data_IF_914539976951
#
_entry.id   IF_914539976951
#
_cell.length_a   1.000
_cell.length_b   1.000
_cell.length_c   1.000
_cell.angle_alpha   90.00
_cell.angle_beta   90.00
_cell.angle_gamma   90.00
#
_symmetry.space_group_name_H-M   'P 1'
#
loop_
_entity.id
_entity.type
_entity.pdbx_description
1 polymer ?
#
# COMPACT_ATOMS: atom_id res chain seq x y z
N UNK A 1 61.57 -30.05 -43.78
CA UNK A 1 60.84 -31.40 -43.58
C UNK A 1 59.86 -31.62 -42.19
N UNK A 2 60.30 -32.67 -41.58
CA UNK A 2 59.74 -33.86 -40.65
C UNK A 2 59.53 -32.40 -39.38
N UNK A 3 60.73 -31.84 -38.92
CA UNK A 3 60.99 -30.66 -38.04
C UNK A 3 59.27 -29.78 -37.72
N UNK A 4 58.70 -29.27 -39.11
CA UNK A 4 57.52 -28.30 -39.30
C UNK A 4 56.65 -28.67 -39.39
N UNK A 5 56.35 -30.02 -39.69
CA UNK A 5 55.22 -30.93 -39.86
C UNK A 5 55.16 -31.68 -38.06
N UNK A 6 55.70 -31.23 -37.43
CA UNK A 6 55.93 -32.05 -35.87
C UNK A 6 55.48 -30.60 -34.99
N UNK A 7 56.19 -29.47 -35.41
CA UNK A 7 55.34 -28.42 -34.92
C UNK A 7 54.07 -27.61 -34.87
N UNK A 8 53.80 -27.94 -36.17
CA UNK A 8 52.42 -27.76 -36.91
C UNK A 8 51.43 -28.92 -36.12
N UNK A 9 51.59 -29.98 -35.89
CA UNK A 9 51.21 -30.94 -35.44
C UNK A 9 50.93 -30.55 -33.86
N UNK A 10 51.71 -29.98 -32.97
CA UNK A 10 51.98 -29.81 -31.59
C UNK A 10 50.91 -28.55 -31.74
N UNK A 11 50.85 -27.62 -32.63
CA UNK A 11 50.05 -26.12 -32.52
C UNK A 11 48.63 -26.69 -32.47
N UNK A 12 48.17 -27.58 -33.33
CA UNK A 12 46.96 -27.89 -33.46
C UNK A 12 46.37 -28.96 -32.86
N UNK A 13 47.23 -29.48 -32.10
CA UNK A 13 46.87 -29.95 -30.92
C UNK A 13 46.99 -29.56 -29.44
N UNK A 14 47.38 -28.64 -29.31
CA UNK A 14 47.23 -27.60 -28.05
C UNK A 14 45.71 -26.55 -28.66
N UNK A 15 45.77 -26.04 -29.79
CA UNK A 15 44.56 -25.42 -29.98
C UNK A 15 43.27 -26.31 -30.30
N UNK A 16 43.20 -27.91 -30.49
CA UNK A 16 42.32 -28.69 -30.25
C UNK A 16 41.83 -28.46 -29.01
N UNK A 17 42.77 -29.00 -27.94
CA UNK A 17 42.88 -28.98 -26.92
C UNK A 17 41.97 -27.47 -25.88
N UNK A 18 42.74 -26.35 -26.14
CA UNK A 18 41.85 -25.22 -26.03
C UNK A 18 40.77 -25.18 -26.43
N UNK A 19 39.99 -25.29 -27.17
CA UNK A 19 38.62 -25.19 -27.88
C UNK A 19 37.74 -26.88 -26.87
N UNK A 20 38.34 -27.75 -26.75
CA UNK A 20 37.64 -28.48 -26.08
C UNK A 20 37.51 -28.12 -24.61
N UNK A 21 38.59 -27.33 -23.47
CA UNK A 21 38.35 -27.09 -22.80
C UNK A 21 37.13 -25.69 -22.51
N UNK A 22 37.29 -24.91 -23.52
CA UNK A 22 36.54 -23.78 -24.00
C UNK A 22 35.24 -23.88 -23.97
N UNK A 23 35.23 -25.20 -24.84
CA UNK A 23 33.45 -26.11 -25.22
C UNK A 23 32.77 -27.07 -23.86
N UNK A 24 34.19 -27.29 -22.74
CA UNK A 24 33.75 -28.00 -21.59
C UNK A 24 33.52 -26.62 -20.32
N UNK A 25 34.30 -25.23 -20.72
CA UNK A 25 34.05 -24.34 -19.78
C UNK A 25 32.48 -23.69 -20.18
N UNK A 26 31.93 -23.47 -21.54
CA UNK A 26 30.83 -23.26 -21.98
C UNK A 26 29.77 -23.96 -21.18
N UNK A 27 30.00 -25.43 -21.59
CA UNK A 27 29.07 -26.71 -21.23
C UNK A 27 29.48 -26.11 -19.76
N UNK A 28 29.86 -26.54 -18.79
CA UNK A 28 29.99 -25.65 -17.84
C UNK A 28 28.98 -24.79 -16.98
N UNK A 29 29.74 -23.60 -17.49
CA UNK A 29 28.85 -22.31 -16.96
C UNK A 29 27.26 -22.17 -17.75
N UNK A 30 27.28 -22.70 -18.72
CA UNK A 30 25.47 -22.90 -19.08
C UNK A 30 25.05 -24.11 -18.83
N UNK A 31 25.52 -24.99 -18.00
CA UNK A 31 24.84 -26.13 -17.38
C UNK A 31 24.46 -26.23 -16.14
N UNK A 32 25.59 -25.73 -15.25
CA UNK A 32 25.67 -25.26 -13.75
C UNK A 32 24.87 -23.71 -13.72
N UNK A 33 24.99 -22.61 -14.63
CA UNK A 33 24.14 -21.72 -14.28
C UNK A 33 22.79 -21.65 -13.66
N UNK A 34 22.12 -23.05 -14.01
CA UNK A 34 20.51 -23.14 -13.57
C UNK A 34 20.50 -23.78 -12.54
N UNK A 35 22.16 -24.34 -11.47
CA UNK A 35 22.05 -24.87 -10.45
C UNK A 35 22.22 -23.87 -9.58
N UNK A 36 22.72 -22.82 -9.56
CA UNK A 36 22.10 -21.90 -8.45
C UNK A 36 21.21 -21.47 -7.95
N UNK A 37 21.21 -21.80 -6.52
CA UNK A 37 19.60 -22.14 -5.23
C UNK A 37 19.17 -21.12 -5.86
N UNK A 38 18.06 -21.07 -5.00
CA UNK A 38 16.55 -20.64 -5.24
C UNK A 38 16.84 -18.81 -4.96
N UNK A 39 16.77 -18.21 -5.73
CA UNK A 39 17.21 -16.47 -5.65
C UNK A 39 15.48 -15.78 -5.53
N UNK A 40 15.67 -15.17 -4.13
CA UNK A 40 14.66 -14.61 -4.21
C UNK A 40 14.93 -12.66 -3.72
N UNK A 41 13.23 -12.13 -3.91
CA UNK A 41 13.29 -10.79 -3.91
C UNK A 41 12.43 -10.62 -2.31
N UNK A 42 13.52 -10.25 -1.82
CA UNK A 42 12.58 -9.23 -0.15
C UNK A 42 11.80 -7.73 0.02
N UNK A 43 10.35 -7.57 -0.74
CA UNK A 43 9.92 -6.28 -0.46
C UNK A 43 9.64 -6.33 1.11
N UNK A 44 10.21 -5.50 1.93
CA UNK A 44 10.02 -5.26 3.62
C UNK A 44 9.19 -4.12 3.91
N UNK A 45 8.09 -4.41 4.36
CA UNK A 45 7.19 -3.57 4.35
C UNK A 45 8.40 -2.56 5.93
N UNK A 46 8.28 -1.20 5.81
CA UNK A 46 8.84 0.00 6.39
C UNK A 46 8.67 0.20 7.30
N UNK A 47 9.71 0.02 8.57
CA UNK A 47 9.63 -0.48 9.79
C UNK A 47 8.94 0.90 10.48
N UNK A 48 7.42 0.35 11.36
CA UNK A 48 7.06 1.66 12.09
C UNK A 48 7.41 2.12 13.23
N UNK A 49 7.75 3.46 13.16
CA UNK A 49 8.38 4.05 14.42
C UNK A 49 7.93 4.40 15.69
N UNK A 50 6.12 4.91 14.97
CA UNK A 50 5.17 5.29 15.94
C UNK A 50 3.90 4.92 15.85
N UNK A 51 2.84 4.52 16.78
CA UNK A 51 1.72 4.74 16.59
C UNK A 51 1.17 5.82 17.87
N UNK A 52 0.24 6.70 17.03
CA UNK A 52 -0.51 7.32 18.59
C UNK A 52 -1.76 7.69 17.84
N UNK A 53 -3.00 7.58 18.99
CA UNK A 53 -4.11 7.64 18.64
C UNK A 53 -4.93 8.60 19.13
N UNK A 54 -5.86 9.55 18.49
CA UNK A 54 -6.61 10.76 18.59
C UNK A 54 -8.04 10.57 18.52
N UNK A 55 -8.69 11.71 19.29
CA UNK A 55 -10.14 11.53 19.12
C UNK A 55 -10.47 10.95 20.69
N UNK A 56 -11.48 11.28 20.81
CA UNK A 56 -12.53 10.70 22.13
C UNK A 56 -12.73 9.24 22.12
N UNK A 57 -12.87 8.77 20.87
CA UNK A 57 -13.15 7.25 20.32
C UNK A 57 -12.13 6.23 20.10
N UNK A 58 -10.63 7.54 19.95
CA UNK A 58 -9.66 6.60 19.79
C UNK A 58 -9.61 6.45 17.69
N UNK A 59 -10.56 7.34 17.31
CA UNK A 59 -10.88 6.82 15.97
C UNK A 59 -10.17 7.61 14.90
N UNK A 60 -9.00 8.73 15.00
CA UNK A 60 -7.72 8.89 14.24
C UNK A 60 -6.84 8.05 15.15
N UNK A 61 -5.98 7.80 14.17
CA UNK A 61 -4.36 6.97 14.27
C UNK A 61 -3.08 7.56 13.45
N UNK A 62 -2.05 8.15 14.08
CA UNK A 62 -0.91 9.24 13.39
C UNK A 62 0.03 7.54 13.50
N UNK A 63 0.42 7.39 12.51
CA UNK A 63 1.44 6.65 12.26
C UNK A 63 2.86 6.94 11.52
N UNK A 64 4.11 7.01 12.20
CA UNK A 64 4.90 7.45 11.59
C UNK A 64 6.18 6.28 11.44
N UNK A 65 6.13 6.23 10.15
CA UNK A 65 7.64 5.57 9.48
C UNK A 65 8.99 5.52 9.35
N UNK A 66 9.94 4.59 8.98
CA UNK A 66 11.32 4.48 9.11
C UNK A 66 11.86 4.78 7.45
N UNK A 67 11.43 5.80 7.01
CA UNK A 67 11.64 5.87 5.68
C UNK A 67 10.56 6.13 4.59
N UNK A 68 10.71 6.17 3.34
CA UNK A 68 10.19 6.50 2.50
C UNK A 68 9.25 5.02 2.04
N UNK A 69 7.86 5.39 2.37
CA UNK A 69 7.03 4.00 2.02
C UNK A 69 6.54 4.35 0.78
N UNK A 70 6.13 3.02 0.32
CA UNK A 70 5.14 3.26 -1.23
C UNK A 70 4.20 2.51 -0.39
N UNK A 71 2.31 3.19 -0.63
CA UNK A 71 1.28 2.68 -0.05
C UNK A 71 1.42 1.06 0.01
N UNK A 72 1.40 0.51 -0.56
CA UNK A 72 1.06 -0.96 -1.30
C UNK A 72 1.66 -2.13 0.01
N UNK A 73 1.95 -1.24 1.02
CA UNK A 73 2.60 -2.58 2.07
C UNK A 73 2.34 -2.20 3.38
N UNK A 74 0.81 -1.36 3.39
CA UNK A 74 0.37 -0.79 4.74
C UNK A 74 -1.07 -0.94 4.57
N UNK A 75 -1.61 -0.86 5.61
CA UNK A 75 -2.95 -1.04 5.55
C UNK A 75 -3.71 -0.60 6.88
N UNK A 76 -5.35 -0.64 7.47
CA UNK A 76 -5.78 -0.02 8.32
C UNK A 76 -7.18 -0.69 8.22
N UNK A 77 -7.52 -1.61 8.86
CA UNK A 77 -8.66 -1.86 9.14
C UNK A 77 -9.54 -1.27 10.33
N UNK A 78 -10.34 -1.36 10.87
CA UNK A 78 -11.06 -0.87 12.03
C UNK A 78 -10.16 -1.12 13.37
N UNK A 79 -10.04 -2.42 13.40
CA UNK A 79 -8.98 -2.58 14.72
C UNK A 79 -7.85 -2.67 14.80
N UNK A 80 -7.27 -3.25 13.22
CA UNK A 80 -6.00 -3.08 13.22
C UNK A 80 -4.93 -2.04 12.03
N UNK A 81 -3.89 -1.40 12.59
CA UNK A 81 -3.23 -1.06 11.42
C UNK A 81 -2.10 -2.76 11.26
N UNK A 82 -2.00 -2.64 9.81
CA UNK A 82 -1.11 -3.57 9.18
C UNK A 82 -0.24 -3.39 7.94
N UNK A 83 0.90 -4.11 8.26
CA UNK A 83 1.93 -4.17 7.48
C UNK A 83 2.38 -5.59 6.83
N UNK A 84 2.68 -5.62 5.47
CA UNK A 84 2.96 -6.71 5.14
C UNK A 84 4.13 -6.88 4.22
N UNK A 85 4.89 -7.83 4.05
CA UNK A 85 6.07 -8.09 4.09
C UNK A 85 6.51 -9.12 3.09
N UNK A 86 7.09 -9.11 1.54
CA UNK A 86 7.17 -10.26 0.88
C UNK A 86 8.34 -10.46 1.13
N UNK A 87 8.39 -11.85 0.64
CA UNK A 87 9.57 -13.16 0.11
C UNK A 87 9.28 -13.70 -1.35
N UNK A 88 9.75 -13.05 -2.83
CA UNK A 88 9.03 -13.69 -3.63
C UNK A 88 10.01 -14.53 -4.47
N UNK A 89 9.76 -15.55 -4.80
CA UNK A 89 11.33 -16.30 -5.53
C UNK A 89 11.27 -15.57 -7.03
N UNK A 90 12.89 -15.54 -7.44
CA UNK A 90 13.00 -14.94 -9.10
C UNK A 90 13.63 -15.60 -9.26
N UNK A 91 13.99 -16.88 -9.82
CA UNK A 91 15.00 -17.30 -10.48
C UNK A 91 14.54 -17.87 -11.87
N UNK A 92 14.99 -18.24 -12.92
CA UNK A 92 14.24 -18.78 -13.76
C UNK A 92 13.73 -19.85 -13.49
N UNK A 93 13.47 -20.67 -12.73
CA UNK A 93 12.32 -21.83 -12.19
C UNK A 93 11.18 -21.17 -11.50
N UNK A 94 11.27 -20.20 -10.81
CA UNK A 94 9.71 -19.30 -10.42
C UNK A 94 8.77 -19.63 -11.21
N UNK A 95 7.40 -19.59 -10.94
CA UNK A 95 6.25 -19.98 -11.33
C UNK A 95 5.35 -18.44 -11.01
N UNK A 96 5.13 -17.81 -11.96
CA UNK A 96 4.46 -16.12 -11.79
C UNK A 96 3.68 -17.04 -10.71
N UNK A 97 2.38 -17.37 -10.92
CA UNK A 97 0.88 -17.54 -10.72
C UNK A 97 1.00 -18.69 -9.49
N UNK A 98 1.88 -19.06 -9.02
CA UNK A 98 2.01 -20.49 -7.77
C UNK A 98 3.44 -19.95 -6.66
N UNK A 99 2.78 -19.84 -5.45
CA UNK A 99 3.73 -19.80 -4.61
C UNK A 99 4.57 -20.92 -4.27
N UNK A 100 6.00 -20.67 -4.78
CA UNK A 100 7.30 -21.64 -4.21
C UNK A 100 7.71 -21.75 -3.17
N UNK A 101 8.37 -22.86 -3.21
CA UNK A 101 9.43 -23.02 -1.50
C UNK A 101 10.51 -21.93 -1.61
N UNK A 102 9.84 -21.42 0.06
CA UNK A 102 11.01 -21.17 0.45
C UNK A 102 10.89 -19.28 0.48
N UNK A 103 9.21 -18.58 -0.20
CA UNK A 103 8.45 -17.47 -0.16
C UNK A 103 7.87 -17.33 1.35
N UNK A 104 7.48 -16.33 1.53
CA UNK A 104 6.29 -16.12 2.55
C UNK A 104 5.66 -14.90 2.75
N UNK A 105 4.49 -14.31 3.01
CA UNK A 105 3.87 -13.60 3.06
C UNK A 105 4.04 -12.98 4.80
N UNK A 106 4.87 -12.45 5.40
CA UNK A 106 4.99 -12.02 6.57
C UNK A 106 3.92 -10.64 6.62
N UNK A 107 3.20 -11.03 7.69
CA UNK A 107 1.84 -10.11 8.48
C UNK A 107 2.35 -9.87 9.51
N UNK A 108 2.50 -8.38 10.05
CA UNK A 108 2.52 -7.43 11.23
C UNK A 108 1.73 -7.00 11.40
N UNK A 109 0.60 -7.43 13.02
CA UNK A 109 -0.90 -6.00 13.05
C UNK A 109 -0.69 -5.44 14.34
N UNK A 110 -1.14 -4.47 14.37
CA UNK A 110 -1.10 -3.52 15.90
C UNK A 110 -2.37 -3.76 16.15
N UNK A 111 -2.57 -4.13 17.31
CA UNK A 111 -3.81 -3.89 17.88
C UNK A 111 -4.58 -2.27 18.17
N UNK A 112 -5.15 -1.55 17.50
CA UNK A 112 -5.91 -0.03 17.78
C UNK A 112 -6.27 0.08 19.24
N UNK A 113 -7.26 -1.08 19.77
CA UNK A 113 -7.94 -1.15 21.17
C UNK A 113 -7.06 -1.18 22.07
N UNK A 114 -5.71 -1.49 22.03
CA UNK A 114 -4.76 -1.96 23.10
C UNK A 114 -4.20 -0.48 23.68
N UNK A 115 -3.81 -0.34 24.59
CA UNK A 115 -2.72 0.80 24.54
C UNK A 115 -1.66 1.22 24.27
N UNK A 116 -0.99 0.21 24.27
CA UNK A 116 0.54 -0.52 23.73
C UNK A 116 1.09 -0.66 22.37
N UNK A 117 -0.74 -0.45 21.84
CA UNK A 117 -0.85 -0.79 20.33
C UNK A 117 0.25 -2.57 20.29
N UNK A 118 -0.11 -3.59 20.97
CA UNK A 118 0.03 -4.84 21.11
C UNK A 118 0.50 -5.48 19.25
N UNK A 119 1.75 -5.57 19.43
CA UNK A 119 1.88 -6.39 18.22
C UNK A 119 2.03 -7.71 18.14
N UNK A 120 1.68 -8.48 16.60
CA UNK A 120 1.94 -10.05 16.41
C UNK A 120 2.54 -9.78 15.07
N UNK A 121 2.98 -10.85 14.99
CA UNK A 121 3.72 -11.00 13.59
C UNK A 121 3.55 -12.41 13.13
N UNK A 122 2.94 -12.88 11.95
CA UNK A 122 3.08 -14.43 11.12
C UNK A 122 3.68 -14.32 9.97
N UNK A 123 3.66 -15.35 9.36
CA UNK A 123 3.88 -15.85 7.89
C UNK A 123 2.06 -16.66 7.71
N UNK A 124 1.68 -15.74 6.81
CA UNK A 124 0.35 -16.01 6.21
C UNK A 124 0.46 -17.67 5.04
N UNK A 125 1.36 -17.29 4.43
CA UNK A 125 1.51 -18.61 3.65
C UNK A 125 1.31 -19.87 3.70
N UNK A 126 1.54 -20.08 5.09
CA UNK A 126 1.52 -21.52 5.61
C UNK A 126 -0.20 -22.19 5.90
N UNK A 127 -0.99 -20.96 6.13
CA UNK A 127 -2.37 -21.44 6.77
C UNK A 127 -2.96 -21.45 5.05
N UNK A 128 -2.72 -20.14 3.93
CA UNK A 128 -3.21 -20.57 2.71
C UNK A 128 -2.73 -21.87 2.24
N UNK A 129 -1.53 -22.45 2.16
CA UNK A 129 -1.36 -23.61 1.59
C UNK A 129 -1.97 -24.42 2.05
N UNK A 130 -2.06 -24.72 3.27
CA UNK A 130 -2.91 -25.82 4.37
C UNK A 130 -4.56 -25.47 3.75
N UNK A 131 -5.31 -24.72 3.36
CA UNK A 131 -6.35 -24.22 2.76
C UNK A 131 -6.05 -24.99 1.05
N UNK A 132 -5.22 -24.96 0.61
CA UNK A 132 -4.90 -26.03 -0.36
C UNK A 132 -4.94 -24.59 -1.77
N UNK A 133 -4.44 -23.06 -1.02
CA UNK A 133 -4.54 -21.75 -1.75
C UNK A 133 -3.01 -21.89 -1.86
N UNK A 134 -2.87 -22.03 -3.62
CA UNK A 134 -1.41 -21.90 -3.66
C UNK A 134 -1.13 -21.00 -4.68
N UNK A 135 -1.86 -20.05 -5.22
CA UNK A 135 -2.00 -18.67 -5.85
C UNK A 135 -1.25 -17.63 -5.16
N UNK A 136 -0.36 -17.30 -6.23
CA UNK A 136 0.96 -15.84 -6.10
C UNK A 136 0.01 -14.70 -5.60
N UNK A 137 0.04 -13.98 -4.19
CA UNK A 137 -0.44 -13.28 -3.16
C UNK A 137 0.39 -11.94 -4.11
N UNK A 138 -0.33 -11.06 -4.09
CA UNK A 138 0.43 -9.72 -4.70
C UNK A 138 0.57 -8.33 -3.82
N UNK A 139 -0.97 -8.53 -3.33
CA UNK A 139 -1.33 -7.55 -2.45
C UNK A 139 -2.59 -7.74 -1.29
N UNK A 140 -2.15 -7.10 -0.11
CA UNK A 140 -2.81 -7.62 1.26
C UNK A 140 -2.78 -6.27 2.10
N UNK A 141 -4.42 -6.12 2.18
CA UNK A 141 -5.63 -5.13 2.59
C UNK A 141 -6.05 -5.32 3.60
N UNK A 142 -5.68 -4.83 4.62
CA UNK A 142 -6.63 -5.20 5.96
C UNK A 142 -7.76 -4.24 5.92
N UNK A 143 -9.28 -4.94 6.25
CA UNK A 143 -10.60 -4.07 5.89
C UNK A 143 -10.76 -4.70 7.33
N UNK A 144 -12.26 -3.96 6.98
CA UNK A 144 -13.58 -4.49 8.56
C UNK A 144 -14.58 -4.15 7.11
N UNK A 145 -15.50 -5.24 7.20
CA UNK A 145 -16.86 -6.01 6.70
C UNK A 145 -17.47 -6.42 7.54
N UNK A 146 -18.84 -5.78 7.85
CA UNK A 146 -19.81 -6.32 8.93
C UNK A 146 -19.13 -6.55 10.16
N UNK A 147 -18.69 -5.74 11.20
CA UNK A 147 -17.76 -5.63 12.22
C UNK A 147 -16.62 -6.74 12.22
N UNK A 148 -16.49 -7.22 11.48
CA UNK A 148 -15.33 -8.59 11.12
C UNK A 148 -13.93 -7.56 10.57
N UNK A 149 -12.90 -7.91 10.77
CA UNK A 149 -11.53 -8.40 10.46
C UNK A 149 -11.12 -9.13 9.45
N UNK A 150 -10.75 -8.59 8.62
CA UNK A 150 -10.03 -9.36 7.37
C UNK A 150 -8.89 -8.91 6.72
N UNK A 151 -8.11 -9.21 6.46
CA UNK A 151 -7.01 -9.18 5.33
C UNK A 151 -7.47 -10.05 3.93
N UNK A 152 -8.17 -8.76 2.87
CA UNK A 152 -8.02 -9.28 1.64
C UNK A 152 -6.92 -9.26 1.02
N UNK A 153 -6.67 -10.74 -0.18
CA UNK A 153 -5.86 -11.04 -0.46
C UNK A 153 -5.85 -10.72 -2.10
N UNK A 154 -5.38 -10.41 -2.71
CA UNK A 154 -5.22 -10.21 -4.07
C UNK A 154 -4.11 -10.87 -4.60
N UNK A 155 -4.91 -11.66 -5.56
CA UNK A 155 -3.59 -12.90 -6.52
C UNK A 155 -3.93 -13.22 -8.26
N UNK A 156 -2.94 -13.43 -8.26
CA UNK A 156 -2.73 -13.88 -9.62
C UNK A 156 -3.48 -14.85 -9.62
N UNK A 157 -5.13 -15.10 -10.63
CA UNK A 157 -5.50 -16.18 -11.21
C UNK A 157 -4.24 -16.96 -12.80
N UNK A 158 -4.43 -15.76 -13.42
CA UNK A 158 -3.49 -15.94 -14.62
C UNK A 158 -2.50 -14.46 -14.75
N UNK A 159 -1.58 -14.96 -15.42
CA UNK A 159 -0.79 -13.36 -15.91
C UNK A 159 -1.65 -12.08 -16.43
N UNK A 160 -2.91 -12.03 -16.58
CA UNK A 160 -3.77 -11.05 -17.20
C UNK A 160 -5.10 -11.11 -16.15
N UNK A 161 -5.11 -11.88 -15.13
CA UNK A 161 -6.46 -12.09 -14.26
C UNK A 161 -6.10 -12.25 -13.17
N UNK A 162 -7.08 -11.44 -12.23
CA UNK A 162 -6.34 -11.73 -10.60
C UNK A 162 -7.78 -11.74 -10.04
N UNK A 163 -7.99 -12.41 -8.92
CA UNK A 163 -9.05 -13.06 -7.90
C UNK A 163 -8.38 -12.24 -6.43
N UNK A 164 -9.84 -12.29 -5.61
CA UNK A 164 -9.74 -11.66 -4.34
C UNK A 164 -10.23 -13.17 -3.23
N UNK A 165 -9.44 -13.31 -2.17
CA UNK A 165 -9.87 -14.02 -1.38
C UNK A 165 -10.26 -13.32 0.29
N UNK A 166 -10.37 -13.29 1.23
CA UNK A 166 -10.56 -12.86 2.69
C UNK A 166 -10.37 -13.93 3.52
N UNK A 167 -9.23 -13.30 4.48
CA UNK A 167 -8.79 -13.94 5.37
C UNK A 167 -9.23 -13.16 6.95
N UNK A 168 -10.06 -14.40 7.50
CA UNK A 168 -10.65 -14.23 8.61
C UNK A 168 -9.25 -13.85 9.50
N UNK A 169 -9.62 -12.72 10.09
CA UNK A 169 -8.29 -12.79 11.34
C UNK A 169 -9.01 -12.88 12.68
N UNK A 170 -10.06 -13.76 13.14
CA UNK A 170 -10.54 -13.56 14.03
C UNK A 170 -10.10 -15.71 14.04
N UNK A 171 -11.15 -16.13 12.64
CA UNK A 171 -10.97 -18.02 12.83
C UNK A 171 -10.15 -18.64 12.03
N UNK A 172 -9.15 -17.40 11.52
CA UNK A 172 -8.08 -17.69 10.68
C UNK A 172 -8.03 -18.85 9.62
N UNK A 173 -9.95 -18.98 8.73
CA UNK A 173 -10.35 -19.19 7.56
C UNK A 173 -9.87 -18.38 6.20
N UNK A 174 -9.65 -18.88 5.24
CA UNK A 174 -10.52 -18.20 4.24
C UNK A 174 -11.66 -18.27 3.55
N UNK A 175 -12.56 -17.00 3.31
CA UNK A 175 -13.24 -16.69 2.52
C UNK A 175 -13.61 -16.41 1.27
N UNK A 176 -14.33 -16.31 0.46
CA UNK A 176 -14.59 -15.46 -0.97
C UNK A 176 -15.50 -14.00 -0.17
N UNK A 177 -14.78 -13.17 -0.98
CA UNK A 177 -15.74 -11.90 -0.83
C UNK A 177 -16.94 -12.14 -0.75
N UNK A 178 -17.80 -11.01 -0.13
CA UNK A 178 -19.05 -11.35 0.14
C UNK A 178 -19.62 -10.04 -0.04
N UNK A 179 -18.66 -8.61 -0.50
CA UNK A 179 -19.02 -7.44 -0.72
C UNK A 179 -17.77 -6.67 -1.02
N UNK A 180 -17.74 -6.10 -2.00
CA UNK A 180 -16.51 -4.78 -1.86
C UNK A 180 -16.95 -3.52 -1.48
N UNK A 181 -18.03 -3.27 -0.54
CA UNK A 181 -18.45 -2.00 -0.09
C UNK A 181 -18.10 -2.37 1.31
N UNK A 182 -16.78 -1.88 1.15
CA UNK A 182 -16.26 -1.58 2.60
C UNK A 182 -15.38 -0.37 2.51
N UNK A 183 -14.95 0.77 3.32
CA UNK A 183 -14.23 1.27 3.73
C UNK A 183 -12.53 0.98 3.40
N UNK A 184 -12.05 1.62 2.94
CA UNK A 184 -10.52 1.91 2.67
C UNK A 184 -9.52 3.48 3.16
N UNK A 185 -8.53 2.80 3.91
CA UNK A 185 -7.89 4.39 4.15
C UNK A 185 -6.56 4.76 3.34
N UNK A 186 -6.56 4.26 2.09
CA UNK A 186 -5.28 4.59 1.34
C UNK A 186 -6.30 4.69 -0.01
N UNK A 187 -7.59 4.50 -0.02
CA UNK A 187 -7.96 4.87 -1.35
C UNK A 187 -7.92 6.12 -1.67
N UNK A 188 -7.72 6.89 -3.53
CA UNK A 188 -7.66 7.90 -3.64
C UNK A 188 -9.07 8.07 -3.02
N UNK A 189 -9.55 9.63 -3.36
CA UNK A 189 -10.49 10.32 -3.29
C UNK A 189 -11.12 9.89 -4.69
N UNK A 190 -12.38 9.72 -5.35
CA UNK A 190 -12.75 8.85 -6.67
C UNK A 190 -12.95 10.47 -7.31
N UNK A 191 -13.02 10.10 -8.78
CA UNK A 191 -13.50 11.36 -9.73
C UNK A 191 -14.43 12.17 -9.26
N UNK A 192 -15.65 11.65 -8.96
CA UNK A 192 -16.15 12.51 -8.57
C UNK A 192 -16.06 13.55 -7.40
N UNK A 193 -14.89 13.51 -6.74
CA UNK A 193 -13.79 14.96 -6.03
C UNK A 193 -13.25 15.52 -7.49
N UNK A 194 -12.89 15.47 -8.20
CA UNK A 194 -11.69 16.28 -9.34
C UNK A 194 -12.70 17.30 -9.68
N UNK A 195 -14.04 17.79 -9.09
CA UNK A 195 -14.47 19.10 -9.35
C UNK A 195 -14.06 20.11 -8.23
N UNK A 196 -13.81 19.52 -6.86
CA UNK A 196 -13.64 20.11 -5.89
C UNK A 196 -11.87 20.81 -6.07
N UNK A 197 -12.12 21.96 -5.78
CA UNK A 197 -10.13 22.68 -5.13
C UNK A 197 -9.83 21.98 -4.05
N UNK A 198 -10.97 21.34 -3.61
CA UNK A 198 -10.18 21.12 -1.80
C UNK A 198 -9.00 20.00 -2.16
N UNK A 199 -9.18 19.21 -2.44
CA UNK A 199 -7.47 17.98 -2.66
C UNK A 199 -6.74 19.05 -2.98
N UNK A 200 -6.54 19.67 -3.98
CA UNK A 200 -5.55 20.85 -5.02
C UNK A 200 -5.31 21.50 -3.77
N UNK A 201 -5.61 22.34 -3.33
CA UNK A 201 -5.70 23.35 -2.30
C UNK A 201 -4.84 22.63 -1.27
N UNK A 202 -5.41 21.14 -0.29
CA UNK A 202 -4.61 20.52 0.65
C UNK A 202 -2.95 20.31 -0.07
N UNK A 203 -2.93 19.99 -1.02
CA UNK A 203 -1.68 19.72 -1.78
C UNK A 203 -0.85 21.33 -2.11
N UNK A 204 -1.37 22.11 -2.39
CA UNK A 204 -0.83 23.49 -2.65
C UNK A 204 0.03 24.06 -1.35
N UNK A 205 -1.30 24.59 -0.14
CA UNK A 205 -1.05 25.06 0.53
C UNK A 205 -0.33 24.03 1.57
N UNK A 206 -0.53 23.14 2.02
CA UNK A 206 0.44 22.04 3.15
C UNK A 206 1.34 20.99 2.31
N UNK A 207 1.12 20.58 1.32
CA UNK A 207 2.05 20.13 0.70
C UNK A 207 1.86 18.48 0.78
N UNK A 208 0.66 18.06 1.40
CA UNK A 208 0.47 16.80 1.39
C UNK A 208 -0.92 16.47 0.45
N UNK A 209 -1.07 15.18 0.51
CA UNK A 209 -2.60 14.85 0.11
C UNK A 209 -3.40 14.01 1.20
N UNK A 210 -4.76 14.27 0.65
CA UNK A 210 -5.80 13.82 1.44
C UNK A 210 -6.60 12.67 0.50
N UNK A 211 -6.68 11.61 1.08
CA UNK A 211 -7.56 10.40 0.97
C UNK A 211 -8.72 10.00 1.34
N UNK A 212 -9.37 9.30 0.84
CA UNK A 212 -10.80 8.94 1.37
C UNK A 212 -11.10 8.96 2.79
N UNK A 213 -10.38 8.10 3.92
CA UNK A 213 -9.95 8.08 5.48
C UNK A 213 -8.30 8.60 5.79
N UNK A 214 -7.66 9.14 4.97
CA UNK A 214 -5.94 9.79 5.25
C UNK A 214 -5.59 10.92 4.84
N UNK A 215 -4.68 11.25 5.70
CA UNK A 215 -4.11 12.40 5.00
C UNK A 215 -2.69 12.11 5.23
N UNK A 216 -2.07 12.70 4.46
CA UNK A 216 -0.43 12.88 3.65
C UNK A 216 -0.55 11.38 3.32
N UNK A 217 -0.72 11.05 2.38
CA UNK A 217 -0.98 9.60 1.54
C UNK A 217 0.50 9.36 1.00
N UNK A 218 1.52 10.53 1.03
CA UNK A 218 2.61 10.20 0.47
C UNK A 218 3.68 10.54 1.36
N UNK A 219 3.57 10.61 2.61
CA UNK A 219 4.47 10.63 4.14
C UNK A 219 5.35 11.61 3.90
N UNK A 220 4.85 13.02 3.30
CA UNK A 220 5.55 14.36 3.17
C UNK A 220 5.33 15.29 4.72
N UNK A 221 6.59 16.10 4.50
CA UNK A 221 6.44 17.31 5.60
C UNK A 221 5.31 18.43 5.25
N UNK A 222 4.56 17.83 6.28
CA UNK A 222 3.17 19.24 5.73
C UNK A 222 3.88 20.75 6.12
N UNK A 223 3.33 21.81 5.81
CA UNK A 223 3.67 22.97 5.84
C UNK A 223 2.66 23.58 6.16
N UNK A 224 2.55 25.10 6.70
CA UNK A 224 2.10 26.08 7.10
C UNK A 224 0.19 25.56 7.84
N UNK A 225 0.70 24.54 8.61
CA UNK A 225 -0.45 23.91 9.58
C UNK A 225 -0.75 24.85 10.72
N UNK A 226 0.36 25.42 11.64
CA UNK A 226 0.14 25.94 12.45
C UNK A 226 -0.63 27.56 12.69
N UNK A 227 -1.70 27.41 11.97
CA UNK A 227 -2.33 28.46 11.43
C UNK A 227 -4.05 27.76 10.97
N UNK A 228 -4.10 26.51 11.44
CA UNK A 228 -5.79 26.11 11.27
C UNK A 228 -6.04 25.25 12.51
N UNK A 229 -7.69 25.02 12.42
CA UNK A 229 -8.20 24.18 13.26
C UNK A 229 -7.07 23.35 14.04
N UNK A 230 -7.05 22.38 13.19
CA UNK A 230 -5.62 20.85 13.14
C UNK A 230 -5.19 21.56 14.35
N UNK A 231 -4.29 22.75 13.91
CA UNK A 231 -2.92 22.89 14.98
C UNK A 231 -3.22 23.07 16.78
N UNK A 232 -4.80 24.02 16.43
CA UNK A 232 -5.20 24.02 17.97
C UNK A 232 -5.76 23.02 18.78
N UNK A 233 -6.51 22.64 18.15
CA UNK A 233 -7.76 21.42 18.48
C UNK A 233 -6.75 20.20 18.54
N UNK A 234 -5.69 19.68 17.81
CA UNK A 234 -5.16 18.63 17.98
C UNK A 234 -3.69 19.34 17.38
N UNK A 235 -2.43 19.87 18.45
CA UNK A 235 -1.26 20.09 18.20
C UNK A 235 -0.51 19.22 17.88
N UNK A 236 -0.02 17.91 18.73
CA UNK A 236 0.34 16.61 18.36
C UNK A 236 0.13 16.07 17.15
N UNK A 237 -0.97 16.47 16.40
CA UNK A 237 -1.59 15.79 15.05
C UNK A 237 -1.00 16.33 13.71
N UNK A 238 -1.32 17.61 13.95
CA UNK A 238 -0.24 18.37 12.89
C UNK A 238 1.19 18.93 13.33
N UNK A 239 1.93 18.53 14.62
CA UNK A 239 3.25 17.65 14.42
C UNK A 239 4.20 16.80 13.74
N UNK A 240 2.90 15.75 14.18
CA UNK A 240 3.35 14.30 13.61
C UNK A 240 2.88 14.97 12.41
N UNK A 241 2.20 15.33 11.44
CA UNK A 241 2.41 15.59 9.62
C UNK A 241 3.57 16.35 9.54
N UNK A 242 3.62 17.68 10.02
CA UNK A 242 4.86 18.74 9.86
C UNK A 242 6.68 17.42 9.87
N UNK A 243 6.01 16.71 10.75
CA UNK A 243 6.93 15.15 10.52
C UNK A 243 7.09 14.17 9.36
N UNK A 244 6.45 14.04 8.76
CA UNK A 244 6.13 13.12 7.59
C UNK A 244 5.18 12.14 8.16
N UNK A 245 4.60 12.26 9.41
CA UNK A 245 3.77 11.02 9.76
C UNK A 245 2.09 10.93 8.67
N UNK A 246 1.59 10.35 8.56
CA UNK A 246 0.13 10.11 8.43
C UNK A 246 -0.52 9.80 9.23
N UNK A 247 -1.70 10.49 9.48
CA UNK A 247 -2.88 10.70 10.02
C UNK A 247 -4.23 9.42 9.29
N UNK A 248 -4.40 8.44 9.59
CA UNK A 248 -5.67 7.70 9.29
C UNK A 248 -7.31 7.76 9.89
N UNK A 249 -8.80 8.16 10.05
CA UNK A 249 -9.26 7.92 9.99
C UNK A 249 -10.06 6.29 9.95
N UNK A 250 -10.74 5.82 11.40
CA UNK A 250 -10.57 4.52 11.17
C UNK A 250 -11.80 3.70 10.72
N UNK A 251 -11.98 2.93 9.59
CA UNK A 251 -13.12 2.52 9.02
C UNK A 251 -13.91 1.45 10.09
N UNK A 252 -14.98 2.37 9.75
CA UNK A 252 -16.16 1.99 10.84
C UNK A 252 -16.56 2.84 12.05
N UNK A 253 -15.81 3.36 12.16
CA UNK A 253 -15.61 4.77 13.19
C UNK A 253 -15.90 5.79 12.68
N UNK A 254 -15.47 6.18 11.43
CA UNK A 254 -15.04 7.70 10.65
C UNK A 254 -16.15 7.60 9.20
N UNK A 255 -17.16 7.58 9.17
CA UNK A 255 -17.61 7.57 7.56
C UNK A 255 -16.21 8.92 6.67
N UNK A 256 -17.16 8.52 5.24
CA UNK A 256 -16.52 9.47 4.66
C UNK A 256 -17.13 11.13 4.63
N UNK A 257 -18.33 10.89 4.99
CA UNK A 257 -19.41 12.35 5.05
C UNK A 257 -18.33 12.92 6.60
N UNK A 258 -18.34 12.31 7.63
CA UNK A 258 -17.79 12.51 8.94
C UNK A 258 -16.36 12.92 8.57
N UNK A 259 -15.96 12.66 7.43
CA UNK A 259 -14.21 12.31 7.43
C UNK A 259 -14.07 13.59 6.38
N UNK A 260 -14.35 13.65 5.72
CA UNK A 260 -14.95 15.04 4.55
C UNK A 260 -15.40 16.24 5.14
N UNK A 261 -16.22 16.67 6.48
CA UNK A 261 -16.57 17.50 7.25
C UNK A 261 -15.35 17.94 8.36
N UNK A 262 -15.16 16.75 8.93
CA UNK A 262 -13.70 17.11 9.88
C UNK A 262 -12.52 17.63 8.94
N UNK A 263 -11.35 16.81 7.61
CA UNK A 263 -10.94 17.71 7.18
C UNK A 263 -11.47 19.20 6.78
N UNK A 264 -12.32 19.60 6.40
CA UNK A 264 -12.69 20.79 6.08
C UNK A 264 -12.72 21.67 7.44
N UNK A 265 -12.97 21.27 8.43
CA UNK A 265 -12.88 22.26 9.61
C UNK A 265 -11.60 22.18 9.83
N UNK A 266 -10.47 20.90 9.86
CA UNK A 266 -9.48 21.08 10.73
C UNK A 266 -8.49 21.98 9.53
N UNK A 267 -8.61 21.97 8.42
CA UNK A 267 -7.90 22.29 7.40
C UNK A 267 -8.40 24.25 7.56
N UNK A 268 -9.47 24.61 8.06
CA UNK A 268 -9.71 25.92 8.12
C UNK A 268 -8.97 26.82 8.67
N UNK A 269 -8.58 28.40 8.39
CA UNK A 269 -7.64 28.97 8.97
C UNK A 269 -8.12 29.35 10.68
N UNK A 270 -7.60 29.34 11.94
CA UNK A 270 -8.12 29.93 12.82
C UNK A 270 -8.98 30.91 13.01
N UNK A 271 -10.16 30.66 13.59
CA UNK A 271 -11.23 31.11 14.00
C UNK A 271 -12.48 31.60 12.83
N UNK A 272 -12.06 30.14 11.37
CA UNK A 272 -13.09 30.24 10.38
C UNK A 272 -13.47 29.02 11.10
N UNK A 273 -14.68 28.22 10.97
CA UNK A 273 -15.80 27.17 11.05
C UNK A 273 -14.91 26.05 10.32
N UNK A 274 -15.12 26.43 8.92
CA UNK A 274 -14.88 25.40 7.75
C UNK A 274 -13.72 26.37 7.02
N UNK A 275 -13.03 25.41 6.26
CA UNK A 275 -11.81 25.44 5.45
C UNK A 275 -13.08 25.92 3.47
N UNK A 276 -13.12 27.65 3.22
CA UNK A 276 -13.41 27.72 2.06
C UNK A 276 -13.30 27.00 0.49
N UNK A 277 -13.80 26.09 -0.03
CA UNK A 277 -13.60 25.49 -1.25
C UNK A 277 -14.84 25.94 -1.99
N UNK A 278 -14.41 25.11 -3.39
CA UNK A 278 -15.31 25.39 -4.32
C UNK A 278 -15.58 24.04 -5.27
N UNK A 279 -16.68 23.69 -5.84
CA UNK A 279 -16.98 22.96 -6.58
C UNK A 279 -16.81 23.47 -8.30
N UNK A 280 -16.69 22.93 -9.28
CA UNK A 280 -16.59 23.99 -10.54
C UNK A 280 -17.23 22.38 -11.85
N UNK A 281 -18.37 23.39 -11.58
CA UNK A 281 -18.79 22.41 -13.02
C UNK A 281 -18.28 22.62 -14.11
N UNK A 282 -17.60 21.78 -14.93
CA UNK A 282 -17.12 21.14 -16.34
C UNK A 282 -17.13 21.96 -17.88
N UNK A 283 -18.84 21.83 -17.40
CA UNK A 283 -19.07 22.59 -18.90
C UNK A 283 -19.14 23.88 -18.75
N UNK A 284 -19.68 24.29 -17.88
CA UNK A 284 -20.05 26.14 -17.95
C UNK A 284 -19.07 26.70 -17.25
N UNK A 285 -18.44 25.99 -16.22
CA UNK A 285 -17.60 26.80 -15.45
C UNK A 285 -17.21 27.21 -14.41
N UNK A 286 -18.97 27.27 -14.03
CA UNK A 286 -19.55 28.12 -12.62
C UNK A 286 -18.79 27.42 -11.34
N UNK A 287 -18.47 28.23 -10.43
CA UNK A 287 -17.86 27.92 -9.47
C UNK A 287 -18.74 28.31 -8.25
N UNK A 288 -19.18 27.11 -7.26
CA UNK A 288 -20.52 26.65 -6.41
C UNK A 288 -19.34 26.30 -5.02
N UNK A 289 -19.99 27.71 -3.93
CA UNK A 289 -19.24 27.30 -2.83
C UNK A 289 -19.20 26.15 -1.79
N UNK A 290 -18.80 25.04 -1.46
CA UNK A 290 -19.25 23.89 -0.52
C UNK A 290 -18.96 24.17 0.82
N UNK A 291 -19.88 23.77 0.95
CA UNK A 291 -19.96 23.76 2.47
C UNK A 291 -19.54 22.68 4.15
N UNK A 292 -20.15 21.58 3.18
CA UNK A 292 -20.15 20.44 3.86
C UNK A 292 -20.20 19.13 2.81
N UNK A 293 -20.10 17.96 2.95
CA UNK A 293 -20.52 17.03 2.40
C UNK A 293 -21.53 16.69 1.60
N UNK A 294 -22.91 17.14 2.71
CA UNK A 294 -24.21 17.27 2.22
C UNK A 294 -24.29 18.15 0.72
N UNK A 295 -23.98 19.62 1.00
CA UNK A 295 -23.66 20.49 0.40
C UNK A 295 -23.07 19.46 -1.16
N UNK A 296 -22.04 19.06 -1.01
CA UNK A 296 -21.63 18.82 -2.26
C UNK A 296 -22.35 17.31 -2.46
N UNK A 297 -22.90 16.41 -1.88
CA UNK A 297 -23.69 15.27 -2.92
C UNK A 297 -25.14 16.22 -3.28
N UNK A 298 -25.43 17.41 -3.14
CA UNK A 298 -26.56 17.89 -3.33
C UNK A 298 -26.17 19.01 -4.76
N UNK A 299 -25.18 19.37 -4.83
CA UNK A 299 -24.33 19.86 -6.06
C UNK A 299 -24.21 19.01 -6.70
N UNK A 300 -23.64 17.53 -6.59
CA UNK A 300 -23.52 16.80 -7.49
C UNK A 300 -24.57 15.87 -8.69
N UNK A 301 -26.24 16.28 -7.68
CA UNK A 301 -27.48 15.99 -8.19
C UNK A 301 -28.08 17.17 -9.31
N UNK A 302 -27.40 18.02 -8.70
CA UNK A 302 -28.04 19.12 -9.80
C UNK A 302 -27.05 19.48 -11.02
N UNK A 303 -25.83 18.54 -11.13
CA UNK A 303 -24.91 18.98 -12.39
C UNK A 303 -24.42 17.26 -12.16
N UNK A 304 -25.23 16.50 -12.82
CA UNK A 304 -25.11 15.20 -13.37
C UNK A 304 -23.72 15.01 -14.42
N UNK A 305 -23.63 15.92 -15.11
CA UNK A 305 -22.94 15.69 -16.45
C UNK A 305 -21.34 15.85 -15.92
N UNK A 306 -20.88 15.82 -15.01
CA UNK A 306 -19.60 15.69 -14.01
C UNK A 306 -19.53 14.67 -13.63
N UNK A 307 -20.32 13.17 -13.55
CA UNK A 307 -19.97 12.12 -12.81
C UNK A 307 -19.65 11.21 -13.48
#
# INVERSE_FOLDING_TARGET
>A
MKKLIKWVLIVISVLAMTFLLLRLGFKIVYTIKPELGYSFIEDKATKVKSIQSFGADRQYISVGLDGNNFAHNISMSQNYFVTASYKKRVDAKARENKIDKGESIIITTYDLNTPDFTKKTFDLLPKLLNEGINQQVFNVIAITYEGKEYLELRYHITALKDGILWYNMETEEVEYPKSRDYQTVLGLLGKEYDVLDFPSKIRTEYGISIANLSLNFSYKNAKNLEKTNLAIELPKVAENLSNGEKLFARPGQVNIEEWFNTALHWFAPEGQEIMEIYAKDLETGEKTQIKSYADFEEWKKQHPSND
#
